data_IF_200360447280
#
_entry.id   IF_200360447280
#
_cell.length_a   1.000
_cell.length_b   1.000
_cell.length_c   1.000
_cell.angle_alpha   90.00
_cell.angle_beta   90.00
_cell.angle_gamma   90.00
#
_symmetry.space_group_name_H-M   'P 1'
#
loop_
_entity.id
_entity.type
_entity.pdbx_description
1 polymer ?
#
# COMPACT_ATOMS: atom_id res chain seq x y z
N UNK A 1 23.96 6.77 -14.31
CA UNK A 1 22.66 7.42 -13.96
C UNK A 1 23.00 7.60 -12.98
N UNK A 2 22.60 7.95 -12.16
CA UNK A 2 22.85 8.51 -10.29
C UNK A 2 21.80 6.89 -9.99
N UNK A 3 22.44 5.95 -9.67
CA UNK A 3 21.81 4.76 -8.58
C UNK A 3 20.83 4.91 -7.51
N UNK A 4 20.39 6.35 -7.64
CA UNK A 4 19.72 6.37 -6.32
C UNK A 4 17.95 6.32 -6.62
N UNK A 5 17.34 4.83 -5.98
CA UNK A 5 16.24 4.63 -5.81
C UNK A 5 15.13 5.51 -5.00
N UNK A 6 13.62 4.94 -5.52
CA UNK A 6 13.04 5.74 -5.17
C UNK A 6 12.47 5.84 -3.25
N UNK A 7 13.02 4.86 -2.78
CA UNK A 7 13.10 4.86 -1.14
C UNK A 7 13.75 5.28 -1.22
N UNK A 8 14.79 5.95 -1.36
CA UNK A 8 16.01 7.16 -0.86
C UNK A 8 15.63 8.54 -1.08
N UNK A 9 14.88 8.28 -2.01
CA UNK A 9 13.91 10.04 -1.49
C UNK A 9 12.67 9.65 -1.65
N UNK A 10 11.86 9.28 -1.91
CA UNK A 10 10.34 9.67 -1.82
C UNK A 10 9.37 8.27 -1.05
N UNK A 11 8.86 8.10 -0.13
CA UNK A 11 8.21 7.13 0.13
C UNK A 11 6.63 7.47 1.34
N UNK A 12 5.52 7.01 0.64
CA UNK A 12 4.37 7.54 1.29
C UNK A 12 4.02 6.86 2.74
N UNK A 13 5.17 7.27 3.25
CA UNK A 13 4.65 6.61 4.83
C UNK A 13 3.32 6.70 5.47
N UNK A 14 2.87 8.17 5.51
CA UNK A 14 1.27 8.51 5.86
C UNK A 14 0.36 7.32 5.10
N UNK A 15 -0.03 7.11 4.17
CA UNK A 15 -1.08 6.41 3.44
C UNK A 15 -0.18 4.66 4.05
N UNK A 16 1.42 4.32 3.67
CA UNK A 16 1.36 3.12 4.20
C UNK A 16 0.91 2.62 5.85
N UNK A 17 0.95 3.79 6.58
CA UNK A 17 0.79 3.77 7.85
C UNK A 17 -0.36 3.49 8.15
N UNK A 18 -1.22 4.45 7.91
CA UNK A 18 -3.25 3.73 7.28
C UNK A 18 -2.96 2.53 6.90
N UNK A 19 -2.93 2.36 6.03
CA UNK A 19 -3.12 1.12 5.28
C UNK A 19 -3.02 -0.49 6.20
N UNK A 20 -1.50 0.05 6.82
CA UNK A 20 -1.21 -0.74 7.96
C UNK A 20 -2.30 -1.34 8.87
N UNK A 21 -2.61 -0.20 9.37
CA UNK A 21 -3.44 -0.12 10.42
C UNK A 21 -4.82 -0.63 10.27
N UNK A 22 -5.61 -0.41 8.27
CA UNK A 22 -6.99 -0.22 8.36
C UNK A 22 -6.48 -2.41 7.70
N UNK A 23 -5.02 -2.77 7.34
CA UNK A 23 -4.99 -4.18 7.93
C UNK A 23 -5.28 -5.14 8.60
N UNK A 24 -4.64 -4.43 9.84
CA UNK A 24 -5.11 -5.17 11.41
C UNK A 24 -6.33 -4.75 11.74
N UNK A 25 -7.46 -3.79 11.52
CA UNK A 25 -8.94 -3.60 12.19
C UNK A 25 -9.89 -4.66 12.34
N UNK A 26 -9.23 -5.76 11.25
CA UNK A 26 -10.54 -6.63 11.12
C UNK A 26 -10.36 -8.46 11.47
N UNK A 27 -10.73 -8.41 12.14
CA UNK A 27 -9.93 -10.08 12.31
C UNK A 27 -11.24 -10.55 11.66
N UNK A 28 -12.10 -10.52 11.35
CA UNK A 28 -13.18 -11.45 10.58
C UNK A 28 -12.65 -11.42 8.96
N UNK A 29 -11.69 -10.36 8.80
CA UNK A 29 -10.99 -10.34 7.41
C UNK A 29 -9.64 -11.41 6.96
N UNK A 30 -9.23 -12.06 8.39
CA UNK A 30 -8.14 -12.76 8.64
C UNK A 30 -8.64 -14.50 8.48
N UNK A 31 -7.72 -15.62 8.08
CA UNK A 31 -8.05 -16.63 8.41
C UNK A 31 -7.74 -17.46 9.54
N UNK A 32 -8.77 -18.41 10.09
CA UNK A 32 -9.48 -18.78 11.50
C UNK A 32 -7.72 -19.51 12.54
N UNK A 33 -7.16 -19.06 11.98
CA UNK A 33 -6.15 -19.49 12.31
C UNK A 33 -5.32 -18.26 13.38
N UNK A 34 -5.57 -17.07 12.73
CA UNK A 34 -5.46 -15.70 13.56
C UNK A 34 -6.48 -15.56 15.12
N UNK A 35 -7.28 -16.40 14.79
CA UNK A 35 -8.01 -16.88 16.72
C UNK A 35 -7.27 -17.48 17.90
N UNK A 36 -5.98 -18.33 17.36
CA UNK A 36 -6.17 -19.34 18.40
C UNK A 36 -4.45 -18.73 19.14
N UNK A 37 -3.82 -17.96 18.58
CA UNK A 37 -2.66 -17.08 18.99
C UNK A 37 -2.53 -15.28 18.66
N UNK A 38 -2.28 -14.86 19.45
CA UNK A 38 -1.53 -13.45 19.18
C UNK A 38 -0.57 -13.20 18.69
N UNK A 39 -0.09 -12.99 17.64
CA UNK A 39 1.04 -12.73 17.29
C UNK A 39 1.26 -11.65 16.88
N UNK A 40 2.77 -11.39 17.71
CA UNK A 40 2.94 -9.54 17.62
C UNK A 40 3.80 -9.25 16.26
N UNK A 41 3.95 -10.29 15.43
CA UNK A 41 5.19 -9.98 14.48
C UNK A 41 4.38 -10.09 13.28
N UNK A 42 3.28 -9.94 12.63
CA UNK A 42 2.99 -9.54 11.62
C UNK A 42 3.11 -8.44 10.84
N UNK A 43 4.40 -8.73 9.85
CA UNK A 43 4.97 -7.31 8.44
C UNK A 43 3.63 -7.04 7.97
N UNK A 44 3.18 -5.69 8.11
CA UNK A 44 2.32 -5.07 6.90
C UNK A 44 2.52 -5.02 5.92
N UNK A 45 1.73 -6.13 4.96
CA UNK A 45 2.09 -6.80 3.69
C UNK A 45 2.22 -5.40 3.09
N UNK A 46 1.33 -4.17 2.74
CA UNK A 46 1.38 -3.20 2.44
C UNK A 46 2.74 -2.23 2.54
N UNK A 47 2.99 -2.08 3.51
CA UNK A 47 4.70 -1.47 3.95
C UNK A 47 5.80 -2.43 3.06
N UNK A 48 5.69 -3.34 3.20
CA UNK A 48 6.67 -4.46 3.17
C UNK A 48 6.72 -4.71 1.44
N UNK A 49 5.73 -4.49 0.69
CA UNK A 49 5.15 -4.46 -0.67
C UNK A 49 6.11 -3.74 -1.10
N UNK A 50 5.63 -2.34 -0.50
CA UNK A 50 6.32 -0.79 -0.84
C UNK A 50 7.79 -0.85 -1.16
N UNK A 51 8.30 -1.37 0.30
CA UNK A 51 9.58 -1.40 0.28
C UNK A 51 10.37 -1.57 -0.77
N UNK A 52 9.81 -2.73 -1.31
CA UNK A 52 10.37 -3.72 -2.32
C UNK A 52 10.51 -3.24 -3.47
N UNK A 53 9.13 -2.83 -3.98
CA UNK A 53 8.86 -1.90 -4.88
C UNK A 53 10.00 -0.62 -4.87
N UNK A 54 9.75 0.34 -4.27
CA UNK A 54 10.45 1.49 -3.69
C UNK A 54 11.69 1.40 -3.97
N UNK A 55 12.82 -0.06 -3.68
CA UNK A 55 13.96 -0.28 -3.65
C UNK A 55 14.29 -0.67 -5.64
N UNK A 56 13.60 -1.35 -6.05
CA UNK A 56 13.68 -1.87 -7.40
C UNK A 56 13.03 -0.28 -8.31
N UNK A 57 12.41 0.46 -8.18
CA UNK A 57 12.18 2.01 -8.81
C UNK A 57 13.27 2.76 -8.75
N UNK A 58 13.59 3.39 -10.34
CA UNK A 58 14.25 4.05 -10.31
C UNK A 58 13.71 5.78 -9.18
N UNK A 59 14.83 6.70 -8.57
CA UNK A 59 14.45 7.41 -8.04
C UNK A 59 13.34 8.83 -8.80
N UNK A 60 13.10 8.97 -9.78
CA UNK A 60 12.18 9.90 -11.02
C UNK A 60 10.81 8.93 -11.05
N UNK A 61 10.68 7.63 -10.45
CA UNK A 61 9.26 6.56 -11.27
C UNK A 61 8.10 7.64 -10.69
N UNK A 62 7.20 7.31 -11.25
CA UNK A 62 5.89 7.80 -11.27
C UNK A 62 5.23 7.32 -9.86
N UNK A 63 5.05 8.45 -9.54
CA UNK A 63 4.55 8.17 -8.26
C UNK A 63 2.95 7.71 -7.77
N UNK A 64 2.01 7.97 -8.92
CA UNK A 64 0.77 7.55 -8.87
C UNK A 64 0.27 6.04 -9.17
N UNK A 65 1.49 6.43 -9.85
CA UNK A 65 1.36 4.63 -10.99
C UNK A 65 1.88 3.60 -9.62
N UNK A 66 3.30 3.82 -8.99
CA UNK A 66 3.38 3.27 -7.82
C UNK A 66 2.14 3.23 -6.50
N UNK A 67 1.71 4.20 -6.24
CA UNK A 67 0.66 4.15 -5.31
C UNK A 67 -0.56 2.94 -5.86
N UNK A 68 -0.47 2.90 -7.22
CA UNK A 68 -1.69 2.09 -7.79
C UNK A 68 -1.47 0.98 -7.59
N UNK A 69 -0.14 0.49 -8.11
CA UNK A 69 0.63 -0.68 -7.72
C UNK A 69 0.44 -1.44 -6.68
N UNK A 70 0.48 -0.71 -5.88
CA UNK A 70 0.10 -0.99 -4.50
C UNK A 70 -1.26 -1.00 -3.68
N UNK A 71 -2.45 -1.30 -4.43
CA UNK A 71 -3.65 -1.10 -4.51
C UNK A 71 -4.48 -0.02 -3.66
N UNK A 72 -3.54 1.09 -3.23
CA UNK A 72 -3.93 2.15 -3.01
C UNK A 72 -4.44 3.23 -3.93
N UNK A 73 -5.76 3.24 -3.96
CA UNK A 73 -6.48 3.89 -5.31
C UNK A 73 -7.62 4.87 -4.56
N UNK A 74 -7.14 5.76 -3.35
CA UNK A 74 -7.21 7.08 -2.69
C UNK A 74 -6.36 7.32 -1.78
N UNK A 75 -7.47 8.38 -0.34
CA UNK A 75 -6.45 8.99 -0.17
C UNK A 75 -6.59 8.33 1.72
N UNK A 76 -6.02 7.23 1.65
CA UNK A 76 -6.50 6.46 3.37
C UNK A 76 -6.49 7.56 4.18
N UNK A 77 -5.61 8.93 4.28
CA UNK A 77 -4.91 9.51 5.49
C UNK A 77 -6.52 10.99 5.52
N UNK A 78 -6.84 10.78 4.27
CA UNK A 78 -8.01 11.66 4.35
C UNK A 78 -9.32 10.66 4.94
N UNK A 79 -9.29 9.51 3.93
CA UNK A 79 -10.59 8.91 4.98
C UNK A 79 -10.88 8.62 6.46
N UNK A 80 -9.43 8.19 6.79
CA UNK A 80 -8.29 8.34 8.58
C UNK A 80 -9.66 9.59 9.11
N UNK A 81 -9.49 10.46 8.79
CA UNK A 81 -9.66 12.05 8.98
C UNK A 81 -11.12 11.98 8.92
N UNK A 82 -12.02 11.74 8.21
CA UNK A 82 -13.20 11.75 7.79
C UNK A 82 -13.95 10.64 8.66
N UNK A 83 -13.56 9.43 8.76
CA UNK A 83 -13.56 8.53 10.03
C UNK A 83 -13.79 8.89 11.16
N UNK A 84 -12.57 9.81 11.56
CA UNK A 84 -12.66 10.37 12.74
C UNK A 84 -13.36 11.57 12.86
N UNK A 85 -13.81 12.45 11.81
CA UNK A 85 -15.14 13.26 12.19
C UNK A 85 -16.04 12.10 12.59
N UNK A 86 -16.74 11.61 11.41
CA UNK A 86 -17.60 10.98 11.49
C UNK A 86 -18.07 10.06 12.70
N UNK A 87 -17.10 9.54 13.28
CA UNK A 87 -17.28 9.16 15.13
C UNK A 87 -17.54 9.88 16.34
N UNK A 88 -16.77 11.18 15.55
CA UNK A 88 -17.39 12.25 16.93
C UNK A 88 -18.97 12.86 16.76
N UNK A 89 -19.27 12.71 15.27
CA UNK A 89 -20.55 13.30 15.17
C UNK A 89 -21.77 12.05 14.98
N UNK A 90 -21.26 10.78 15.86
CA UNK A 90 -22.13 9.45 15.86
C UNK A 90 -22.84 9.04 14.74
N UNK A 91 -21.77 9.69 13.42
CA UNK A 91 -21.96 8.76 12.12
C UNK A 91 -21.62 8.04 11.55
N UNK A 92 -22.40 6.49 11.33
CA UNK A 92 -21.70 5.48 10.75
C UNK A 92 -21.51 5.68 8.97
N UNK A 93 -20.08 5.62 8.53
CA UNK A 93 -19.74 5.71 7.64
C UNK A 93 -19.49 4.61 6.36
N UNK A 94 -19.66 3.35 7.14
CA UNK A 94 -20.12 1.96 6.11
C UNK A 94 -18.72 1.50 5.73
N UNK A 95 -18.88 0.47 5.68
CA UNK A 95 -17.59 -0.65 4.88
C UNK A 95 -16.74 0.55 3.69
N UNK A 96 -17.59 1.20 3.12
CA UNK A 96 -17.07 2.16 2.18
C UNK A 96 -16.15 3.43 2.33
N UNK A 97 -16.07 3.26 3.64
CA UNK A 97 -15.44 4.64 4.34
C UNK A 97 -14.07 4.55 3.82
N UNK A 98 -13.30 4.09 3.22
CA UNK A 98 -11.74 4.55 2.41
C UNK A 98 -12.09 4.71 0.77
N UNK A 99 -13.27 4.15 0.23
CA UNK A 99 -13.69 4.77 -1.19
C UNK A 99 -13.06 3.29 -1.87
N UNK A 100 -12.15 2.48 -1.24
CA UNK A 100 -11.35 1.25 -2.66
C UNK A 100 -11.24 0.20 -1.50
N UNK A 101 -11.37 -0.82 -2.09
CA UNK A 101 -10.57 -2.41 -1.40
C UNK A 101 -9.44 -1.74 -0.35
N UNK A 102 -9.15 -3.61 0.19
CA UNK A 102 -7.84 -3.15 1.01
C UNK A 102 -6.54 -3.10 0.31
N UNK A 103 -5.41 -2.60 0.44
CA UNK A 103 -4.58 -2.40 -0.38
C UNK A 103 -3.81 -3.84 -0.48
N UNK A 104 -3.85 -4.55 0.23
CA UNK A 104 -3.32 -5.66 0.18
C UNK A 104 -3.62 -6.56 -0.31
N UNK A 105 -4.58 -6.20 -1.46
CA UNK A 105 -5.93 -7.70 -1.56
C UNK A 105 -5.51 -7.32 -3.39
N UNK A 106 -5.03 -6.06 -3.40
CA UNK A 106 -4.99 -5.87 -5.04
C UNK A 106 -3.94 -6.53 -5.73
N UNK A 107 -4.30 -7.27 -6.33
CA UNK A 107 -3.08 -7.48 -8.04
C UNK A 107 -2.57 -6.43 -9.07
N UNK A 108 -1.39 -6.55 -9.43
CA UNK A 108 -1.29 -5.42 -10.46
C UNK A 108 -2.09 -5.97 -11.82
N UNK A 109 -2.80 -5.31 -12.49
CA UNK A 109 -2.56 -5.35 -13.63
C UNK A 109 -1.82 -5.70 -14.71
N UNK A 110 -1.85 -6.29 -16.00
CA UNK A 110 -0.74 -6.46 -16.92
C UNK A 110 -0.21 -5.55 -17.36
N UNK A 111 -1.00 -4.12 -17.37
CA UNK A 111 0.15 -3.08 -17.80
C UNK A 111 0.59 -2.01 -16.67
N UNK A 112 -0.12 -2.68 -15.86
CA UNK A 112 0.80 -1.92 -13.90
C UNK A 112 2.04 -2.78 -14.19
N UNK A 113 2.15 -4.16 -14.20
CA UNK A 113 3.16 -5.17 -14.45
C UNK A 113 4.39 -4.60 -15.13
N UNK A 114 3.60 -4.32 -16.94
CA UNK A 114 4.63 -3.78 -17.55
C UNK A 114 4.88 -2.15 -17.33
N UNK A 115 4.54 -1.85 -16.37
CA UNK A 115 5.52 -0.30 -16.02
C UNK A 115 6.26 -0.92 -15.23
N UNK A 116 6.03 -1.70 -14.84
CA UNK A 116 7.31 -1.84 -13.79
C UNK A 116 8.37 -2.61 -14.27
N UNK A 117 8.36 -3.33 -15.49
CA UNK A 117 9.63 -4.31 -15.86
C UNK A 117 10.11 -3.37 -16.37
N UNK A 118 9.17 -2.42 -17.51
CA UNK A 118 9.93 -1.26 -18.24
C UNK A 118 11.04 0.00 -17.11
N UNK A 119 10.30 0.37 -16.36
CA UNK A 119 11.06 0.89 -15.34
C UNK A 119 12.91 0.46 -14.39
N UNK A 120 12.19 -1.26 -14.55
CA UNK A 120 13.09 -1.86 -14.23
C UNK A 120 14.44 -2.20 -15.17
N UNK A 121 14.09 -2.18 -16.55
CA UNK A 121 15.37 -2.11 -17.43
C UNK A 121 15.43 -1.06 -18.27
N UNK A 122 15.11 0.11 -17.51
CA UNK A 122 15.54 1.72 -17.79
C UNK A 122 16.97 1.85 -16.60
N UNK A 123 17.00 1.06 -15.49
CA UNK A 123 18.14 0.89 -14.76
C UNK A 123 18.94 -0.30 -14.38
N UNK A 124 18.85 -1.12 -16.17
CA UNK A 124 20.01 -2.44 -16.33
C UNK A 124 19.05 -3.83 -15.29
N UNK A 125 18.33 -3.95 -14.56
CA UNK A 125 17.73 -4.85 -14.01
C UNK A 125 17.14 -5.18 -14.76
N UNK A 126 17.32 -6.47 -15.75
CA UNK A 126 16.44 -7.14 -17.02
C UNK A 126 16.19 -8.49 -16.07
N UNK A 127 15.03 -8.86 -15.75
CA UNK A 127 15.09 -9.88 -15.23
C UNK A 127 15.52 -10.35 -14.07
N UNK A 128 15.69 -10.52 -12.93
CA UNK A 128 16.12 -11.42 -11.66
C UNK A 128 15.91 -12.80 -11.69
#
# INVERSE_FOLDING_TARGET
>A
MPDTRLIERWLPIAALGEESVRERRSMTALPPTYYLHVWWARRPLVASRAAILAVLLPADADREKFMRVLGIHGDPVAAKRRIAKATREDVRLGAEAYGYPRAFSYLPTSSESEWVNDELSRIGLDNP
#
